data_IF_773938572991
#
_entry.id   IF_773938572991
#
_cell.length_a   1.000
_cell.length_b   1.000
_cell.length_c   1.000
_cell.angle_alpha   90.00
_cell.angle_beta   90.00
_cell.angle_gamma   90.00
#
_symmetry.space_group_name_H-M   'P 1'
#
loop_
_entity.id
_entity.type
_entity.pdbx_description
1 polymer ?
#
# COMPACT_ATOMS: atom_id res chain seq x y z
N UNK A 1 2.39 4.52 -0.73
CA UNK A 1 2.99 3.54 -1.58
C UNK A 1 4.60 2.80 -1.03
N UNK A 2 5.24 3.16 0.02
CA UNK A 2 5.95 2.47 0.89
C UNK A 2 6.04 1.04 1.11
N UNK A 3 4.48 0.92 1.82
CA UNK A 3 4.42 -0.44 2.17
C UNK A 3 3.88 -1.34 0.79
N UNK A 4 3.49 -0.84 -0.44
CA UNK A 4 3.30 -1.94 -1.57
C UNK A 4 4.85 -1.82 -2.32
N UNK A 5 5.67 -1.05 -2.33
CA UNK A 5 7.04 -1.22 -2.15
C UNK A 5 7.70 -2.39 -2.25
N UNK A 6 7.45 -2.35 0.22
CA UNK A 6 7.90 -3.60 0.41
C UNK A 6 7.34 -4.87 0.10
N UNK A 7 5.95 -5.15 0.11
CA UNK A 7 5.45 -6.12 -0.61
C UNK A 7 6.25 -6.73 -1.88
N UNK A 8 6.28 -5.66 -2.86
CA UNK A 8 7.23 -6.17 -4.24
C UNK A 8 8.34 -6.77 -4.09
N UNK A 9 9.77 -6.29 -3.36
CA UNK A 9 10.70 -5.97 -2.70
C UNK A 9 10.75 -7.38 -1.72
N UNK A 10 10.30 -7.29 -0.53
CA UNK A 10 10.54 -9.02 -0.23
C UNK A 10 10.45 -10.26 -0.66
N UNK A 11 9.46 -11.12 -1.64
CA UNK A 11 9.97 -11.76 -2.56
C UNK A 11 10.96 -12.06 -3.45
N UNK A 12 11.68 -10.90 -4.05
CA UNK A 12 12.85 -10.84 -4.67
C UNK A 12 13.87 -10.78 -3.21
N UNK A 13 13.95 -10.52 -2.38
CA UNK A 13 15.10 -10.34 -1.58
C UNK A 13 14.91 -12.18 -0.88
N UNK A 14 13.76 -12.81 -0.94
CA UNK A 14 13.28 -14.64 -1.08
C UNK A 14 14.55 -15.47 -1.97
N UNK A 15 14.43 -14.85 -3.22
CA UNK A 15 15.24 -15.10 -4.02
C UNK A 15 16.69 -15.13 -3.85
N UNK A 16 17.08 -14.08 -3.58
CA UNK A 16 18.14 -13.71 -3.29
C UNK A 16 18.49 -14.56 -2.07
N UNK A 17 18.10 -14.62 -1.17
CA UNK A 17 18.08 -16.53 -0.23
C UNK A 17 18.53 -17.90 -1.14
N UNK A 18 17.77 -17.84 -1.94
CA UNK A 18 17.95 -18.94 -2.53
C UNK A 18 19.75 -19.15 -3.80
N UNK A 19 19.54 -18.37 -3.83
CA UNK A 19 21.31 -18.04 -4.83
C UNK A 19 22.00 -18.53 -3.52
N UNK A 20 21.99 -17.60 -1.74
CA UNK A 20 23.28 -17.98 -1.04
C UNK A 20 23.05 -19.46 -0.35
N UNK A 21 21.94 -19.99 -0.92
CA UNK A 21 21.92 -21.67 -0.28
C UNK A 21 22.49 -22.32 -1.38
N UNK A 22 22.04 -21.76 -2.53
CA UNK A 22 23.24 -22.48 -3.98
C UNK A 22 24.37 -21.91 -3.49
N UNK A 23 24.88 -21.44 -2.97
CA UNK A 23 26.59 -21.02 -3.18
C UNK A 23 27.07 -21.87 -1.87
N UNK A 24 26.10 -22.08 -0.88
CA UNK A 24 26.58 -22.93 0.02
C UNK A 24 26.36 -24.91 0.28
N UNK A 25 25.21 -25.19 -1.14
CA UNK A 25 25.21 -26.31 -1.53
C UNK A 25 26.48 -26.98 -2.46
N UNK A 26 26.73 -25.56 -3.04
CA UNK A 26 27.97 -26.04 -4.25
C UNK A 26 29.22 -26.10 -3.25
N UNK A 27 29.68 -25.28 -2.33
CA UNK A 27 30.95 -25.13 -1.50
C UNK A 27 31.28 -26.25 -0.53
N UNK A 28 29.75 -26.98 0.04
CA UNK A 28 29.56 -28.56 0.73
C UNK A 28 29.51 -29.70 0.12
N UNK A 29 29.80 -29.74 -1.39
CA UNK A 29 29.41 -31.03 -2.33
C UNK A 29 29.76 -32.16 -1.89
N UNK A 30 31.22 -32.00 -1.28
CA UNK A 30 32.49 -33.24 -0.79
C UNK A 30 31.06 -34.48 0.88
N UNK A 31 30.32 -33.71 1.01
CA UNK A 31 29.83 -33.74 2.23
C UNK A 31 28.17 -33.98 2.07
N UNK A 32 27.54 -35.05 1.88
CA UNK A 32 26.13 -34.55 1.93
C UNK A 32 25.68 -34.21 3.04
N UNK A 33 26.31 -34.43 4.48
CA UNK A 33 25.91 -34.18 5.42
C UNK A 33 25.55 -32.51 5.63
N UNK A 34 26.00 -31.62 4.77
CA UNK A 34 26.70 -30.13 4.83
C UNK A 34 25.27 -29.93 3.80
N UNK A 35 24.72 -30.59 3.14
CA UNK A 35 23.76 -29.74 2.35
C UNK A 35 22.28 -29.74 2.37
N UNK A 36 21.73 -30.24 3.91
CA UNK A 36 20.28 -29.85 4.15
C UNK A 36 20.49 -29.03 4.89
N UNK A 37 21.85 -28.20 5.78
CA UNK A 37 21.64 -26.84 6.20
C UNK A 37 21.41 -26.04 5.21
N UNK A 38 22.35 -25.77 4.30
CA UNK A 38 22.12 -25.00 3.08
C UNK A 38 20.81 -24.71 2.14
N UNK A 39 20.08 -26.00 2.02
CA UNK A 39 19.00 -26.07 1.10
C UNK A 39 17.67 -25.41 2.59
N UNK A 40 17.88 -25.82 4.04
CA UNK A 40 17.27 -25.22 4.70
C UNK A 40 17.04 -23.84 4.58
N UNK A 41 18.39 -23.15 4.62
CA UNK A 41 18.57 -21.80 4.66
C UNK A 41 17.36 -20.70 3.42
N UNK A 42 17.86 -21.88 2.30
CA UNK A 42 16.95 -21.37 0.98
C UNK A 42 15.54 -21.01 0.72
N UNK A 43 15.19 -22.52 1.72
CA UNK A 43 13.77 -22.34 1.44
C UNK A 43 12.93 -21.73 2.93
N UNK A 44 13.77 -21.42 3.79
CA UNK A 44 13.49 -20.54 4.82
C UNK A 44 13.33 -19.00 4.33
N UNK A 45 14.42 -18.55 3.60
CA UNK A 45 14.60 -17.32 3.56
C UNK A 45 13.71 -17.44 2.13
N UNK A 46 12.85 -17.88 1.29
CA UNK A 46 12.03 -17.78 0.50
C UNK A 46 10.43 -17.71 1.43
N UNK A 47 9.99 -18.38 1.88
CA UNK A 47 9.28 -18.37 2.87
C UNK A 47 8.55 -16.99 4.05
N UNK A 48 9.93 -16.90 4.67
CA UNK A 48 10.56 -15.51 5.35
C UNK A 48 9.21 -14.11 4.25
N UNK A 49 10.55 -14.11 3.27
CA UNK A 49 9.94 -13.42 2.27
C UNK A 49 8.74 -13.08 1.92
N UNK A 50 7.91 -14.41 1.35
CA UNK A 50 6.32 -14.50 0.54
C UNK A 50 5.61 -13.89 2.14
N UNK A 51 5.61 -14.37 3.52
CA UNK A 51 5.02 -14.10 4.82
C UNK A 51 4.96 -12.82 4.38
N UNK A 52 6.63 -12.30 5.15
CA UNK A 52 6.50 -10.81 5.35
C UNK A 52 5.61 -9.63 4.20
N UNK A 53 5.97 -10.17 2.55
CA UNK A 53 5.35 -9.92 1.84
C UNK A 53 3.35 -9.63 1.99
N UNK A 54 3.06 -10.96 1.74
CA UNK A 54 1.51 -11.13 2.09
C UNK A 54 0.51 -11.46 3.21
N UNK A 55 1.42 -11.44 4.44
CA UNK A 55 0.60 -11.49 6.22
C UNK A 55 1.16 -10.01 6.43
N UNK A 56 1.64 -8.98 5.88
CA UNK A 56 2.22 -8.01 6.57
C UNK A 56 2.17 -6.58 5.56
N UNK A 57 3.23 -6.59 4.78
CA UNK A 57 3.27 -5.66 3.73
C UNK A 57 2.06 -5.36 2.75
N UNK A 58 1.03 -6.08 2.50
CA UNK A 58 -0.27 -6.23 1.58
C UNK A 58 -0.96 -5.53 2.17
N UNK A 59 -1.22 -6.28 3.62
CA UNK A 59 -2.79 -6.13 4.12
C UNK A 59 -2.73 -4.72 4.64
N UNK A 60 -1.27 -4.09 5.36
CA UNK A 60 -1.31 -2.59 5.68
C UNK A 60 -1.49 -1.50 4.39
N UNK A 61 -0.97 -2.07 3.77
CA UNK A 61 -1.12 -1.41 2.23
C UNK A 61 -2.33 -0.64 1.77
N UNK A 62 -2.98 -1.73 2.01
CA UNK A 62 -4.46 -1.74 1.40
C UNK A 62 -5.35 -0.95 2.12
N UNK A 63 -5.39 -0.86 3.67
CA UNK A 63 -5.89 -0.73 5.09
C UNK A 63 -5.56 0.93 4.70
N UNK A 64 -4.06 1.23 4.40
CA UNK A 64 -3.43 2.74 4.40
C UNK A 64 -4.44 3.34 2.96
N UNK A 65 -4.93 2.45 1.96
CA UNK A 65 -4.68 3.15 0.59
C UNK A 65 -6.64 3.46 0.77
N UNK A 66 -7.18 2.76 1.59
CA UNK A 66 -8.59 2.17 1.95
C UNK A 66 -8.93 3.78 2.63
N UNK A 67 -8.14 3.87 3.72
CA UNK A 67 -8.07 5.49 4.62
C UNK A 67 -8.04 6.79 3.67
N UNK A 68 -7.35 6.83 3.01
CA UNK A 68 -6.67 7.53 1.68
C UNK A 68 -7.65 8.06 1.08
N UNK A 69 -8.73 7.00 0.58
CA UNK A 69 -9.29 7.50 -0.27
C UNK A 69 -11.22 7.86 0.47
N UNK A 70 -11.01 7.14 1.79
CA UNK A 70 -12.34 7.91 2.22
C UNK A 70 -12.19 8.81 2.66
N UNK A 71 -10.99 9.51 2.92
CA UNK A 71 -10.38 11.35 3.47
C UNK A 71 -10.57 11.81 2.55
N UNK A 72 -10.13 11.43 1.04
CA UNK A 72 -10.08 12.15 -0.42
C UNK A 72 -11.81 12.07 -0.56
N UNK A 73 -12.53 10.76 -0.40
CA UNK A 73 -14.15 11.21 -0.58
C UNK A 73 -14.61 12.60 0.04
N UNK A 74 -14.47 12.31 1.23
CA UNK A 74 -14.79 13.34 2.68
C UNK A 74 -14.64 14.69 2.15
N UNK A 75 -13.30 14.98 2.27
CA UNK A 75 -12.63 16.06 1.01
C UNK A 75 -13.21 16.95 0.19
N UNK A 76 -13.77 16.16 -0.86
CA UNK A 76 -14.34 16.52 -2.08
C UNK A 76 -15.62 16.55 -1.89
N UNK A 77 -16.78 16.13 -1.26
CA UNK A 77 -17.57 16.13 -0.58
C UNK A 77 -17.94 17.60 0.25
N UNK A 78 -16.81 17.83 0.98
CA UNK A 78 -16.83 18.90 1.96
C UNK A 78 -16.69 20.55 1.00
N UNK A 79 -15.90 20.22 0.08
CA UNK A 79 -15.52 21.32 -0.86
C UNK A 79 -16.78 21.17 -2.07
N UNK A 80 -17.19 20.98 -2.01
CA UNK A 80 -18.64 20.51 -3.18
C UNK A 80 -20.03 21.40 -2.00
N UNK A 81 -19.81 20.69 -0.99
CA UNK A 81 -20.68 21.72 -0.18
C UNK A 81 -20.53 23.00 0.15
N UNK A 82 -19.29 23.67 0.26
CA UNK A 82 -18.68 25.00 0.54
C UNK A 82 -19.06 25.60 -0.95
N UNK A 83 -18.68 25.30 -1.84
CA UNK A 83 -18.88 25.92 -3.26
C UNK A 83 -20.41 25.91 -3.63
N UNK A 84 -21.42 24.83 -3.22
CA UNK A 84 -23.11 25.47 -2.62
C UNK A 84 -23.30 26.50 -1.96
N UNK A 85 -22.67 26.95 -0.48
CA UNK A 85 -23.05 27.64 0.35
C UNK A 85 -22.57 29.14 -0.65
N UNK A 86 -21.33 29.16 -1.24
CA UNK A 86 -20.48 30.02 -1.61
C UNK A 86 -21.02 30.63 -2.65
N UNK A 87 -21.65 30.10 -3.77
CA UNK A 87 -22.78 29.97 -4.42
C UNK A 87 -24.48 30.83 -4.14
N UNK A 88 -24.80 30.22 -3.01
CA UNK A 88 -25.86 31.14 -2.60
C UNK A 88 -25.53 32.42 -1.94
N UNK A 89 -24.68 32.61 -1.26
CA UNK A 89 -24.22 34.04 -1.22
C UNK A 89 -23.92 34.68 -2.08
N UNK A 90 -23.45 34.39 -3.13
CA UNK A 90 -23.04 35.49 -4.39
C UNK A 90 -24.00 35.66 -5.37
N UNK A 91 -24.97 34.59 -5.15
CA UNK A 91 -26.42 34.58 -6.20
C UNK A 91 -27.16 36.45 -5.97
N UNK A 92 -27.13 37.09 -6.83
CA UNK A 92 -27.18 38.79 -6.63
C UNK A 92 -28.86 38.87 -6.20
N UNK A 93 -28.94 39.42 -4.77
CA UNK A 93 -30.10 39.35 -4.53
C UNK A 93 -31.18 40.04 -4.66
N UNK A 94 -32.45 39.67 -5.73
CA UNK A 94 -33.55 39.80 -6.22
C UNK A 94 -34.06 40.67 -5.73
N UNK A 95 -34.00 41.61 -5.62
CA UNK A 95 -34.98 42.88 -5.29
C UNK A 95 -36.31 42.47 -5.55
N UNK A 96 -36.75 41.75 -5.00
CA UNK A 96 -38.49 41.27 -5.25
C UNK A 96 -39.53 42.25 -4.51
N UNK A 97 -38.54 42.59 -3.71
CA UNK A 97 -39.40 43.78 -2.94
C UNK A 97 -40.08 45.26 -3.24
N UNK A 98 -39.71 45.61 -4.29
CA UNK A 98 -39.03 46.90 -4.24
C UNK A 98 -40.96 47.06 -5.30
N UNK A 99 -41.42 46.32 -6.17
CA UNK A 99 -42.97 46.68 -6.58
C UNK A 99 -43.86 46.58 -5.82
N UNK A 100 -44.17 46.60 -4.92
CA UNK A 100 -46.10 46.29 -4.35
C UNK A 100 -46.04 47.66 -3.04
N UNK A 101 -45.04 48.89 -2.97
CA UNK A 101 -45.54 50.26 -2.62
C UNK A 101 -45.70 51.12 -3.48
N UNK A 102 -45.88 51.13 -4.65
CA UNK A 102 -45.86 52.33 -5.54
C UNK A 102 -46.95 52.08 -6.46
#
# INVERSE_FOLDING_TARGET
KFWLSIADVAPALGMAGTIIGLVGMFAGMDDPAKIGPSMGLALLTTFYGVVLANLVAVPIATRLTDLSERELAWQTELCQRMLRVARRETAPVRRASIREVA
#
